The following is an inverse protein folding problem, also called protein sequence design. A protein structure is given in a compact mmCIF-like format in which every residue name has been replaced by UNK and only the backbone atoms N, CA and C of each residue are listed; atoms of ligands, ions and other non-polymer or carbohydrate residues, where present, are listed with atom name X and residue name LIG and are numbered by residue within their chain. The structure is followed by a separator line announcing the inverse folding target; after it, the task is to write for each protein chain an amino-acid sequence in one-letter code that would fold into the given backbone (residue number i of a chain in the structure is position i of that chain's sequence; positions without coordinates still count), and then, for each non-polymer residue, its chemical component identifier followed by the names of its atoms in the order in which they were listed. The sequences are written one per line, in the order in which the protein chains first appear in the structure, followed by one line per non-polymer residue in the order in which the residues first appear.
data_IF_380694068909
#
_entry.id   IF_380694068909
#
_cell.length_a   1.000
_cell.length_b   1.000
_cell.length_c   1.000
_cell.angle_alpha   90.00
_cell.angle_beta   90.00
_cell.angle_gamma   90.00
#
_symmetry.space_group_name_H-M   'P 1'
#
loop_
_entity.id
_entity.type
_entity.pdbx_description
1 polymer ?
#
# COMPACT_ATOMS: atom_id res chain seq x y z
N UNK A 1 11.07 19.37 35.20
CA UNK A 1 10.91 18.73 33.91
C UNK A 1 10.01 17.82 33.22
N UNK A 2 9.85 16.57 33.97
CA UNK A 2 8.62 15.60 33.59
C UNK A 2 7.22 16.24 34.17
N UNK A 3 6.87 17.02 35.01
CA UNK A 3 5.68 17.71 34.84
C UNK A 3 5.36 18.48 34.01
N UNK A 4 6.30 19.16 33.49
CA UNK A 4 5.85 20.54 32.26
C UNK A 4 5.63 20.00 31.32
N UNK A 5 6.66 18.85 31.02
CA UNK A 5 6.19 17.90 29.89
C UNK A 5 4.87 17.29 29.49
N UNK A 6 4.43 16.76 30.97
CA UNK A 6 2.95 16.34 31.45
C UNK A 6 1.78 17.69 30.91
N UNK A 7 2.17 18.36 31.53
CA UNK A 7 1.14 20.28 31.40
C UNK A 7 1.32 20.67 29.61
N UNK A 8 2.32 20.71 28.98
CA UNK A 8 2.51 20.89 27.56
C UNK A 8 1.58 19.26 26.79
N UNK A 9 1.37 18.44 27.15
CA UNK A 9 0.12 17.19 26.55
C UNK A 9 -0.74 17.59 27.10
N UNK A 10 -1.29 17.95 28.53
CA UNK A 10 -2.55 18.46 28.27
C UNK A 10 -2.96 19.53 27.72
N UNK A 11 -2.16 20.57 27.42
CA UNK A 11 -2.33 21.85 26.65
C UNK A 11 -2.43 21.27 25.18
N UNK A 12 -1.67 20.25 24.60
CA UNK A 12 -2.29 19.83 23.86
C UNK A 12 -3.82 19.24 23.16
N UNK A 13 -3.90 18.66 24.13
CA UNK A 13 -5.24 17.65 24.38
C UNK A 13 -6.40 18.57 23.92
N UNK A 14 -6.37 19.94 25.19
CA UNK A 14 -7.45 20.23 25.52
C UNK A 14 -7.92 21.69 23.97
N UNK A 15 -6.75 21.25 22.75
CA UNK A 15 -7.05 21.81 21.41
C UNK A 15 -6.83 23.08 21.34
N UNK A 16 -7.19 23.92 22.10
CA UNK A 16 -7.54 25.61 22.11
C UNK A 16 -6.14 26.38 21.58
N UNK A 17 -5.03 25.85 21.14
CA UNK A 17 -3.61 26.76 21.64
C UNK A 17 -3.04 26.66 20.42
N UNK A 18 -2.26 28.25 20.19
CA UNK A 18 -1.28 27.92 18.66
C UNK A 18 0.06 26.85 19.70
N UNK A 19 0.92 26.30 19.22
CA UNK A 19 2.27 25.45 20.05
C UNK A 19 3.13 26.43 20.35
N UNK A 20 3.05 27.49 19.82
CA UNK A 20 4.16 29.02 20.33
C UNK A 20 3.45 29.10 21.83
N UNK A 21 2.37 29.48 22.06
CA UNK A 21 1.62 29.90 23.06
C UNK A 21 1.80 28.83 24.47
N UNK A 22 1.88 27.81 23.70
CA UNK A 22 1.59 26.68 24.96
C UNK A 22 3.26 25.92 25.27
N UNK A 23 4.38 26.25 24.46
CA UNK A 23 5.38 26.27 24.73
C UNK A 23 6.28 27.11 25.70
N UNK A 24 5.98 28.92 25.07
CA UNK A 24 6.00 29.86 25.80
C UNK A 24 5.54 29.33 27.62
N UNK A 25 4.19 29.29 27.32
CA UNK A 25 3.38 28.88 28.93
C UNK A 25 4.66 27.92 29.80
N UNK A 26 4.71 26.87 29.13
CA UNK A 26 5.48 26.01 29.84
C UNK A 26 6.74 25.85 30.30
N UNK A 27 7.36 27.35 29.47
CA UNK A 27 8.79 27.84 29.90
C UNK A 27 8.53 28.96 31.04
N UNK A 28 7.73 29.79 30.77
CA UNK A 28 7.22 30.66 31.75
C UNK A 28 8.09 30.34 33.42
N UNK A 29 8.80 31.05 34.05
CA UNK A 29 9.16 30.86 35.39
C UNK A 29 10.10 29.75 36.09
N UNK A 30 10.68 29.33 34.76
CA UNK A 30 11.80 28.10 34.89
C UNK A 30 13.09 28.87 35.01
N UNK A 31 13.90 28.71 35.92
CA UNK A 31 15.70 29.18 35.43
C UNK A 31 16.04 28.42 34.49
N UNK A 32 17.30 29.16 34.15
CA UNK A 32 18.41 28.91 32.94
C UNK A 32 18.89 27.28 33.28
N UNK A 33 18.64 26.66 34.15
CA UNK A 33 19.43 24.94 34.33
C UNK A 33 18.15 24.25 34.44
N UNK A 34 16.69 24.69 34.33
CA UNK A 34 15.61 23.82 34.16
C UNK A 34 15.13 24.11 32.81
N UNK A 35 15.49 25.21 32.03
CA UNK A 35 15.59 25.76 30.42
C UNK A 35 16.22 24.65 29.61
N UNK A 36 17.18 24.45 30.31
CA UNK A 36 18.05 23.61 29.55
C UNK A 36 18.02 22.03 29.45
N UNK A 37 17.33 21.60 30.71
CA UNK A 37 16.88 20.33 31.15
C UNK A 37 15.36 19.67 30.53
N UNK A 38 14.70 21.25 30.07
CA UNK A 38 13.74 21.08 29.63
C UNK A 38 13.57 20.56 28.34
N UNK A 39 14.56 20.82 27.31
CA UNK A 39 14.55 20.55 25.99
C UNK A 39 14.56 21.71 25.31
N UNK A 40 14.67 21.84 23.99
CA UNK A 40 14.98 22.73 22.52
C UNK A 40 13.42 22.75 23.09
N UNK A 41 13.12 24.01 21.99
CA UNK A 41 11.73 24.56 21.07
C UNK A 41 11.52 23.11 20.56
N UNK A 42 12.20 22.69 19.23
CA UNK A 42 11.72 21.45 18.06
C UNK A 42 11.27 20.28 19.18
N UNK A 43 12.26 20.13 20.55
CA UNK A 43 11.68 19.10 21.27
C UNK A 43 10.51 19.08 21.77
N UNK A 44 10.04 20.40 22.37
CA UNK A 44 8.85 20.42 23.29
C UNK A 44 7.53 20.46 21.84
N UNK A 45 7.82 21.16 20.50
CA UNK A 45 7.05 20.85 19.44
C UNK A 45 6.82 19.61 19.00
N UNK A 46 7.59 18.72 19.26
CA UNK A 46 7.59 17.34 19.53
C UNK A 46 6.73 16.81 20.17
N UNK A 47 6.45 17.17 21.70
CA UNK A 47 5.65 16.59 22.83
C UNK A 47 4.52 17.20 21.97
N UNK A 48 4.41 18.45 22.11
CA UNK A 48 2.87 19.10 21.82
C UNK A 48 1.73 18.13 20.68
N UNK A 49 2.86 17.97 19.02
CA UNK A 49 2.47 17.52 18.28
C UNK A 49 1.98 15.82 18.66
N UNK A 50 2.43 15.26 19.34
CA UNK A 50 2.39 13.97 19.60
C UNK A 50 1.50 13.93 20.91
N UNK A 51 1.47 14.69 21.63
CA UNK A 51 -0.03 14.88 22.27
C UNK A 51 -1.66 15.39 21.69
N UNK A 52 -1.06 15.99 20.54
CA UNK A 52 -2.41 16.33 20.09
C UNK A 52 -3.00 15.24 19.00
N UNK A 53 -1.70 14.13 18.48
CA UNK A 53 -2.11 13.26 17.43
C UNK A 53 -3.20 11.84 18.26
N UNK A 54 -2.65 11.91 20.17
CA UNK A 54 -3.08 11.19 20.99
C UNK A 54 -4.97 11.28 20.81
N UNK A 55 -5.31 12.54 20.85
CA UNK A 55 -6.88 12.61 20.92
C UNK A 55 -7.64 12.78 19.50
N UNK A 56 -6.66 12.85 18.52
CA UNK A 56 -7.43 12.53 17.18
C UNK A 56 -7.16 11.07 17.23
N UNK A 57 -8.43 10.56 17.73
CA UNK A 57 -8.66 8.52 17.42
C UNK A 57 -8.90 8.32 15.87
N UNK A 58 -7.24 8.73 15.00
CA UNK A 58 -7.25 8.09 13.47
C UNK A 58 -7.99 7.03 13.76
N UNK A 59 -7.24 5.88 14.36
CA UNK A 59 -8.03 4.59 14.85
C UNK A 59 -9.68 3.99 14.93
N UNK A 60 -10.41 4.76 15.10
CA UNK A 60 -11.51 4.55 15.54
C UNK A 60 -12.08 5.33 14.13
N UNK A 61 -11.37 6.45 13.45
CA UNK A 61 -12.13 7.04 12.34
C UNK A 61 -12.07 5.34 10.94
N UNK A 62 -11.21 4.94 11.20
CA UNK A 62 -10.97 3.70 10.20
C UNK A 62 -11.72 2.90 10.76
N UNK A 63 -12.17 2.46 11.19
CA UNK A 63 -13.33 1.09 11.61
C UNK A 63 -13.92 0.98 10.56
N UNK A 64 -14.75 1.58 10.00
CA UNK A 64 -15.66 1.40 8.64
C UNK A 64 -14.76 1.35 7.56
N UNK A 65 -15.56 0.13 6.87
CA UNK A 65 -14.50 -0.65 5.53
C UNK A 65 -14.61 0.67 4.21
N UNK A 66 -13.30 0.86 3.71
CA UNK A 66 -12.92 1.34 3.07
C UNK A 66 -13.57 1.42 1.71
N UNK A 67 -14.16 1.55 1.07
CA UNK A 67 -14.92 1.34 -0.30
C UNK A 67 -14.45 2.57 -1.18
N UNK A 68 -13.94 1.74 -2.16
CA UNK A 68 -13.12 2.43 -3.69
C UNK A 68 -14.72 3.34 -4.12
N UNK A 69 -14.40 4.21 -4.52
CA UNK A 69 -15.85 4.88 -5.27
C UNK A 69 -14.96 5.66 -6.53
N UNK A 70 -15.92 6.26 -7.52
CA UNK A 70 -15.41 7.42 -8.46
C UNK A 70 -14.24 7.10 -9.06
N UNK A 71 -13.31 8.08 -9.00
CA UNK A 71 -12.01 7.83 -10.01
C UNK A 71 -10.70 6.79 -9.69
N UNK A 72 -11.36 6.41 -8.36
CA UNK A 72 -10.46 5.11 -7.55
C UNK A 72 -11.10 3.96 -8.51
N UNK A 73 -12.17 3.85 -8.66
CA UNK A 73 -12.31 2.67 -9.89
C UNK A 73 -13.14 2.74 -11.37
N UNK A 74 -12.56 3.89 -11.85
CA UNK A 74 -12.49 4.14 -13.56
C UNK A 74 -11.07 4.84 -13.79
N UNK A 75 -11.07 4.69 -15.71
CA UNK A 75 -10.20 5.64 -16.02
C UNK A 75 -10.53 6.87 -16.01
N UNK A 76 -9.61 7.59 -16.35
CA UNK A 76 -10.49 9.21 -16.93
C UNK A 76 -11.31 9.11 -17.94
N UNK A 77 -11.35 8.07 -18.90
CA UNK A 77 -12.75 7.73 -19.79
C UNK A 77 -13.78 6.95 -19.47
N UNK A 78 -13.59 6.83 -17.82
CA UNK A 78 -14.81 6.44 -16.77
C UNK A 78 -15.33 4.49 -17.65
N UNK A 79 -14.53 4.66 -17.76
CA UNK A 79 -13.82 2.91 -18.21
C UNK A 79 -13.52 2.61 -16.74
N UNK A 80 -14.59 0.85 -16.64
CA UNK A 80 -13.63 0.09 -15.18
C UNK A 80 -12.63 0.23 -15.44
N UNK A 81 -11.76 0.58 -14.10
CA UNK A 81 -10.94 0.19 -13.83
C UNK A 81 -10.16 -0.86 -12.85
N UNK A 82 -11.30 -0.51 -11.57
CA UNK A 82 -10.81 -1.51 -10.24
C UNK A 82 -12.13 -2.74 -10.90
N UNK A 83 -11.33 -3.88 -11.19
CA UNK A 83 -11.28 -5.06 -11.67
C UNK A 83 -12.11 -6.27 -10.27
N UNK A 84 -11.52 -6.06 -9.22
CA UNK A 84 -11.71 -6.64 -8.31
C UNK A 84 -11.40 -6.20 -6.80
N UNK A 85 -12.06 -6.43 -6.04
CA UNK A 85 -12.37 -5.82 -4.47
C UNK A 85 -12.93 -7.06 -3.69
N UNK A 86 -11.88 -7.86 -2.86
CA UNK A 86 -12.73 -9.18 -2.10
C UNK A 86 -13.27 -8.43 -0.57
N UNK A 87 -13.24 -6.85 -0.54
CA UNK A 87 -13.92 -6.71 0.05
C UNK A 87 -13.71 -5.95 1.77
N UNK A 88 -13.98 -5.44 2.66
CA UNK A 88 -13.59 -5.11 3.53
C UNK A 88 -13.69 -5.73 5.23
N UNK A 89 -14.84 -6.64 4.55
CA UNK A 89 -15.05 -7.98 5.80
C UNK A 89 -14.07 -8.98 5.65
N UNK A 90 -12.82 -8.81 4.27
CA UNK A 90 -12.13 -9.88 3.89
C UNK A 90 -10.25 -9.46 5.31
N UNK A 91 -9.65 -10.71 5.82
CA UNK A 91 -9.16 -10.19 7.03
C UNK A 91 -7.31 -10.48 6.06
N UNK A 92 -7.98 -10.42 4.64
CA UNK A 92 -6.64 -10.69 3.28
C UNK A 92 -6.96 -9.94 2.19
N UNK A 93 -7.64 -8.54 2.22
CA UNK A 93 -8.24 -8.04 1.57
C UNK A 93 -7.58 -7.79 -0.06
N UNK A 94 -7.77 -8.08 -1.06
CA UNK A 94 -7.13 -8.00 -2.14
C UNK A 94 -8.27 -7.18 -2.93
N UNK A 95 -7.02 -6.12 -3.45
CA UNK A 95 -8.13 -4.95 -4.87
C UNK A 95 -7.13 -5.07 -5.69
N UNK A 96 -7.69 -5.34 -7.01
CA UNK A 96 -7.00 -5.90 -8.41
C UNK A 96 -7.52 -4.85 -9.20
N UNK A 97 -6.12 -3.71 -9.62
CA UNK A 97 -6.47 -3.03 -10.34
C UNK A 97 -6.20 -3.37 -12.05
N UNK A 98 -7.07 -3.26 -12.92
CA UNK A 98 -7.27 -3.79 -14.42
C UNK A 98 -8.31 -3.31 -15.25
N UNK A 99 -7.99 -2.27 -16.02
CA UNK A 99 -8.92 -1.92 -17.12
C UNK A 99 -9.02 -3.72 -18.39
N UNK A 100 -10.19 -3.46 -19.01
CA UNK A 100 -10.57 -4.54 -19.73
C UNK A 100 -9.74 -4.68 -21.32
N UNK A 101 -8.87 -3.40 -21.25
CA UNK A 101 -7.67 -3.28 -22.38
C UNK A 101 -6.52 -3.96 -21.98
N UNK A 102 -6.09 -3.63 -20.46
CA UNK A 102 -5.29 -4.35 -20.06
C UNK A 102 -5.27 -5.82 -19.86
N UNK A 103 -6.14 -6.68 -19.18
CA UNK A 103 -6.51 -7.50 -19.56
C UNK A 103 -6.39 -8.82 -21.21
N UNK A 104 -6.89 -7.38 -21.84
CA UNK A 104 -7.15 -8.01 -23.45
C UNK A 104 -5.54 -8.14 -24.31
N UNK A 105 -4.44 -7.03 -23.48
CA UNK A 105 -2.83 -7.10 -24.09
C UNK A 105 -2.38 -8.45 -22.87
N UNK A 106 -2.46 -8.68 -21.72
CA UNK A 106 -2.30 -9.90 -21.50
C UNK A 106 -2.76 -10.76 -21.54
N UNK A 107 -3.98 -10.87 -22.11
CA UNK A 107 -4.36 -12.11 -22.59
C UNK A 107 -3.48 -12.44 -24.34
N UNK A 108 -3.23 -11.72 -25.15
CA UNK A 108 -2.88 -11.97 -25.76
C UNK A 108 -1.03 -12.13 -25.95
N UNK A 109 -0.67 -11.63 -24.80
CA UNK A 109 1.25 -12.03 -24.03
C UNK A 109 1.41 -13.15 -24.30
N UNK A 110 2.72 -13.78 -24.82
CA UNK A 110 3.20 -14.87 -24.48
C UNK A 110 4.48 -14.42 -23.58
N UNK A 111 5.22 -13.58 -23.28
CA UNK A 111 5.91 -13.11 -22.28
C UNK A 111 5.08 -11.80 -21.16
N UNK A 112 5.34 -12.17 -20.10
CA UNK A 112 5.28 -11.43 -18.98
C UNK A 112 6.39 -11.22 -18.22
N UNK A 113 6.05 -10.12 -17.07
CA UNK A 113 6.68 -9.87 -16.24
C UNK A 113 6.45 -9.56 -14.86
N UNK A 114 6.87 -9.70 -13.99
CA UNK A 114 5.81 -9.68 -12.29
C UNK A 114 6.61 -9.48 -11.32
N UNK A 115 6.31 -8.13 -10.55
CA UNK A 115 7.26 -7.66 -9.31
C UNK A 115 6.45 -7.36 -8.23
N UNK A 116 6.94 -8.09 -7.17
CA UNK A 116 6.10 -7.53 -5.81
C UNK A 116 7.30 -6.56 -5.54
N UNK A 117 6.54 -5.45 -4.76
CA UNK A 117 6.74 -4.09 -4.20
C UNK A 117 7.08 -4.26 -2.64
N UNK A 118 8.48 -4.38 -2.16
CA UNK A 118 8.13 -4.30 -0.48
C UNK A 118 7.69 -2.83 0.45
N UNK A 119 6.87 -3.05 0.84
CA UNK A 119 6.36 -2.11 1.45
C UNK A 119 6.05 -0.48 0.89
N UNK A 120 5.62 -0.64 0.22
CA UNK A 120 5.36 0.48 -0.53
C UNK A 120 3.75 1.15 -0.79
N UNK A 121 3.02 -0.04 -0.31
CA UNK A 121 1.33 0.47 -0.30
C UNK A 121 1.16 1.30 0.77
N UNK A 122 -0.09 1.88 0.99
CA UNK A 122 -0.67 2.74 1.97
C UNK A 122 -1.35 2.10 2.61
N UNK A 123 -1.32 1.93 4.00
CA UNK A 123 -2.62 1.35 4.90
C UNK A 123 -3.66 0.91 4.93
N UNK A 124 -4.56 0.09 4.55
CA UNK A 124 -3.91 -1.15 5.38
C UNK A 124 -3.10 -2.10 4.20
N UNK A 125 -2.88 -1.91 3.14
CA UNK A 125 -2.29 -2.66 2.11
C UNK A 125 -0.65 -2.72 2.71
N UNK A 126 0.12 -3.96 2.54
CA UNK A 126 1.27 -4.36 2.93
C UNK A 126 2.17 -4.23 1.81
N UNK A 127 1.64 -4.79 0.59
CA UNK A 127 2.64 -5.12 -0.52
C UNK A 127 1.70 -4.21 -1.56
N UNK A 128 2.07 -4.51 -2.83
CA UNK A 128 1.94 -3.90 -4.36
C UNK A 128 2.52 -5.12 -4.97
N UNK A 129 1.61 -5.98 -5.84
CA UNK A 129 2.19 -6.93 -6.41
C UNK A 129 1.77 -6.54 -8.36
N UNK A 130 2.39 -6.46 -8.76
CA UNK A 130 2.16 -6.28 -10.64
C UNK A 130 2.62 -7.29 -11.66
N UNK A 131 1.76 -7.30 -12.37
CA UNK A 131 2.33 -8.02 -13.42
C UNK A 131 2.23 -7.17 -14.38
N UNK A 132 3.29 -7.34 -15.30
CA UNK A 132 3.13 -6.39 -16.84
C UNK A 132 3.10 -7.66 -18.09
N UNK A 133 3.39 -7.00 -19.14
CA UNK A 133 2.58 -7.77 -20.82
C UNK A 133 3.66 -7.31 -21.68
N UNK A 134 4.77 -7.78 -22.22
CA UNK A 134 5.50 -7.47 -23.40
C UNK A 134 4.35 -6.91 -24.78
N UNK A 135 4.35 -6.01 -25.12
CA UNK A 135 3.15 -5.56 -26.21
C UNK A 135 4.90 -5.56 -27.48
N UNK A 136 4.15 -5.97 -28.25
CA UNK A 136 5.19 -6.09 -30.26
C UNK A 136 6.51 -5.28 -29.80
N UNK A 137 7.63 -6.14 -30.27
CA UNK A 137 9.17 -5.47 -30.29
C UNK A 137 9.47 -4.41 -29.86
N UNK A 138 10.32 -4.79 -28.70
CA UNK A 138 10.95 -4.24 -27.96
C UNK A 138 10.65 -2.69 -26.75
N UNK A 139 9.61 -2.77 -26.69
CA UNK A 139 8.94 -2.01 -25.34
C UNK A 139 7.98 -2.68 -24.22
N UNK A 140 8.81 -2.68 -23.22
CA UNK A 140 7.57 -3.42 -22.13
C UNK A 140 7.38 -1.95 -21.35
N UNK A 141 5.89 -1.54 -22.05
CA UNK A 141 4.78 -0.80 -21.85
C UNK A 141 4.26 -1.52 -20.31
N UNK A 142 4.17 -0.83 -19.32
CA UNK A 142 3.36 -0.40 -18.09
C UNK A 142 1.76 -1.02 -17.98
N UNK A 143 1.27 -2.17 -18.83
CA UNK A 143 0.02 -2.32 -19.60
C UNK A 143 -0.49 -3.37 -18.66
N UNK A 144 0.27 -3.44 -17.49
CA UNK A 144 -0.80 -4.88 -16.78
C UNK A 144 -1.44 -4.60 -15.55
N UNK A 145 -1.63 -5.56 -15.14
CA UNK A 145 -2.42 -5.40 -13.57
C UNK A 145 -1.80 -5.00 -12.56
N UNK A 146 -2.32 -4.52 -11.21
CA UNK A 146 -1.56 -3.70 -10.43
C UNK A 146 -2.81 -4.40 -9.35
N UNK A 147 -2.52 -5.38 -8.09
CA UNK A 147 -3.38 -5.71 -7.33
C UNK A 147 -2.27 -5.06 -5.82
N UNK A 148 -3.12 -4.50 -5.24
CA UNK A 148 -3.29 -4.26 -3.83
C UNK A 148 -3.46 -5.66 -2.37
N UNK A 149 -2.57 -6.52 -1.73
CA UNK A 149 -2.71 -6.75 -1.11
C UNK A 149 -2.45 -6.47 0.49
N UNK A 150 -4.32 -6.77 1.52
CA UNK A 150 -3.85 -6.37 3.12
C UNK A 150 -2.52 -7.46 3.68
N UNK A 151 -1.62 -6.98 4.41
CA UNK A 151 -0.33 -7.68 5.03
C UNK A 151 0.46 -8.22 3.27
N UNK A 152 1.84 -8.60 3.66
CA UNK A 152 2.98 -9.18 2.97
C UNK A 152 2.49 -10.36 2.65
N UNK A 153 2.60 -10.29 0.85
CA UNK A 153 2.73 -11.36 -0.02
C UNK A 153 4.17 -12.30 0.67
N UNK A 154 4.01 -13.54 1.04
CA UNK A 154 5.29 -14.11 1.38
C UNK A 154 4.97 -15.69 1.04
N UNK A 155 3.54 -16.04 0.52
CA UNK A 155 3.48 -17.50 0.73
C UNK A 155 2.83 -17.81 -0.62
N UNK A 156 3.08 -19.03 -1.14
CA UNK A 156 2.83 -19.22 -2.58
C UNK A 156 0.90 -19.01 -2.31
N UNK A 157 0.23 -19.24 -1.57
CA UNK A 157 -1.07 -19.60 -1.48
C UNK A 157 -1.29 -18.10 -1.47
N UNK A 158 -0.73 -17.20 -1.42
CA UNK A 158 -1.14 -15.22 -1.41
C UNK A 158 -1.22 -15.23 -2.81
N UNK A 159 0.03 -15.43 -3.58
CA UNK A 159 0.05 -15.43 -4.88
C UNK A 159 -0.95 -15.98 -5.76
N UNK A 160 -0.76 -17.41 -5.44
CA UNK A 160 -1.93 -18.28 -6.19
C UNK A 160 -3.45 -17.31 -5.84
N UNK A 161 -4.10 -17.11 -4.83
CA UNK A 161 -5.30 -16.29 -4.28
C UNK A 161 -5.33 -15.06 -5.63
N UNK A 162 -4.49 -14.08 -5.51
CA UNK A 162 -4.04 -12.97 -6.50
C UNK A 162 -4.89 -13.03 -7.79
N UNK A 163 -4.22 -14.69 -8.03
CA UNK A 163 -3.86 -15.58 -9.50
C UNK A 163 -5.34 -15.97 -10.16
N UNK A 164 -5.81 -16.76 -8.97
CA UNK A 164 -7.64 -16.96 -9.24
C UNK A 164 -8.44 -15.97 -9.88
N UNK A 165 -8.39 -14.72 -8.57
CA UNK A 165 -9.21 -13.30 -9.10
C UNK A 165 -8.57 -13.19 -10.25
N UNK A 166 -7.33 -13.29 -10.58
CA UNK A 166 -7.43 -12.35 -12.43
C UNK A 166 -7.84 -13.43 -13.20
N UNK A 167 -7.58 -14.79 -12.99
CA UNK A 167 -7.95 -15.88 -13.87
C UNK A 167 -9.44 -15.62 -14.20
N UNK A 168 -10.50 -15.64 -13.00
CA UNK A 168 -11.89 -15.41 -12.88
C UNK A 168 -12.47 -14.20 -14.34
N UNK A 169 -11.22 -13.72 -14.75
CA UNK A 169 -12.00 -12.91 -15.99
C UNK A 169 -11.93 -13.86 -17.66
N UNK A 170 -13.34 -14.09 -18.00
CA UNK A 170 -13.45 -14.58 -19.55
C UNK A 170 -12.72 -13.64 -20.65
N UNK A 171 -11.94 -12.88 -20.18
CA UNK A 171 -10.56 -12.58 -21.37
C UNK A 171 -9.54 -13.00 -21.21
N UNK A 172 -9.17 -13.57 -20.35
CA UNK A 172 -7.88 -14.57 -19.99
C UNK A 172 -8.42 -16.12 -19.92
N UNK A 173 -9.55 -16.51 -20.67
CA UNK A 173 -9.82 -17.88 -20.69
C UNK A 173 -8.71 -18.41 -21.37
N UNK A 174 -8.33 -18.14 -22.34
CA UNK A 174 -7.18 -18.19 -23.45
C UNK A 174 -6.24 -17.86 -23.08
N UNK A 175 -5.85 -17.30 -21.94
CA UNK A 175 -4.29 -16.87 -21.50
C UNK A 175 -3.07 -17.94 -21.07
N UNK A 176 -2.13 -18.09 -22.04
CA UNK A 176 -0.93 -19.02 -21.77
C UNK A 176 0.37 -18.29 -22.29
N UNK A 177 1.04 -17.63 -21.52
CA UNK A 177 2.41 -17.06 -21.29
C UNK A 177 2.93 -18.43 -21.14
N UNK A 178 4.00 -18.08 -21.81
CA UNK A 178 5.48 -19.64 -22.13
C UNK A 178 6.88 -18.64 -21.58
N UNK A 179 6.58 -17.07 -21.12
CA UNK A 179 7.96 -17.03 -20.54
C UNK A 179 7.17 -15.98 -19.48
N UNK A 180 8.11 -15.88 -18.12
CA UNK A 180 7.95 -15.07 -17.21
C UNK A 180 9.03 -14.25 -16.68
N UNK A 181 9.41 -13.37 -16.63
CA UNK A 181 10.37 -12.58 -16.16
C UNK A 181 10.52 -12.20 -14.36
N UNK A 182 10.53 -12.00 -13.51
CA UNK A 182 10.48 -11.84 -12.20
C UNK A 182 11.95 -12.48 -11.30
N UNK A 183 11.17 -11.00 -9.74
CA UNK A 183 12.38 -11.47 -8.68
C UNK A 183 12.64 -13.08 -8.43
N UNK A 184 14.03 -12.81 -7.33
CA UNK A 184 14.11 -14.08 -6.83
C UNK A 184 12.90 -15.14 -5.89
N UNK A 185 12.06 -14.21 -5.96
CA UNK A 185 11.00 -14.48 -4.61
C UNK A 185 10.15 -15.99 -5.14
N UNK A 186 10.59 -16.72 -4.28
CA UNK A 186 10.77 -18.49 -4.65
C UNK A 186 8.84 -18.70 -4.45
N UNK A 187 7.88 -17.70 -3.78
CA UNK A 187 6.85 -18.21 -3.15
C UNK A 187 5.38 -17.75 -4.63
N UNK A 188 5.80 -16.63 -5.46
CA UNK A 188 5.30 -16.02 -6.42
C UNK A 188 5.58 -17.12 -7.81
N UNK A 189 7.15 -17.44 -7.79
CA UNK A 189 7.57 -18.41 -8.88
C UNK A 189 7.20 -19.89 -8.81
N UNK A 190 6.55 -20.44 -7.75
CA UNK A 190 5.73 -21.49 -7.43
C UNK A 190 4.25 -21.26 -7.58
N UNK A 191 3.82 -20.30 -7.21
CA UNK A 191 2.52 -19.88 -7.74
C UNK A 191 2.12 -19.99 -9.45
N UNK A 192 3.31 -18.88 -10.08
CA UNK A 192 3.04 -18.84 -11.23
C UNK A 192 2.91 -20.53 -12.06
N UNK A 193 4.07 -21.30 -11.62
CA UNK A 193 4.14 -22.75 -12.03
C UNK A 193 2.66 -23.71 -11.55
N UNK A 194 1.81 -23.15 -10.86
CA UNK A 194 1.25 -24.08 -10.49
C UNK A 194 -0.14 -23.60 -11.56
N UNK A 195 -0.61 -22.60 -11.93
CA UNK A 195 -1.52 -22.07 -13.02
C UNK A 195 -1.13 -22.63 -14.33
N UNK A 196 0.59 -21.95 -14.85
CA UNK A 196 0.94 -22.37 -15.91
C UNK A 196 2.57 -23.16 -15.87
N UNK A 197 2.28 -24.73 -15.93
CA UNK A 197 3.12 -25.43 -15.40
C UNK A 197 4.05 -25.64 -16.53
N UNK A 198 4.25 -25.02 -17.74
CA UNK A 198 4.98 -25.35 -18.78
C UNK A 198 5.73 -23.27 -18.74
N UNK A 199 5.38 -22.63 -17.95
CA UNK A 199 6.21 -21.56 -18.04
C UNK A 199 7.68 -21.27 -18.05
N UNK A 200 8.30 -20.72 -18.64
CA UNK A 200 9.96 -20.76 -18.47
C UNK A 200 9.70 -19.63 -17.60
N UNK A 201 10.61 -19.65 -16.05
CA UNK A 201 10.82 -18.59 -15.14
C UNK A 201 12.66 -18.51 -15.42
N UNK A 202 12.62 -17.06 -15.72
CA UNK A 202 14.00 -16.14 -15.88
C UNK A 202 13.78 -15.42 -14.55
N UNK A 203 14.35 -15.10 -14.04
CA UNK A 203 14.85 -14.69 -12.84
C UNK A 203 16.11 -13.95 -12.88
N UNK A 204 15.93 -12.56 -12.46
CA UNK A 204 16.74 -11.84 -11.92
C UNK A 204 17.56 -11.33 -13.83
N UNK A 205 16.88 -10.50 -14.46
CA UNK A 205 17.71 -9.91 -15.49
C UNK A 205 17.46 -7.90 -15.24
N UNK A 206 18.19 -7.55 -14.39
CA UNK A 206 18.39 -6.12 -14.40
C UNK A 206 19.56 -5.87 -15.60
#
# INVERSE_FOLDING_TARGET
VKERRHQLRELAQIGTGRPRTAIITARTGLSASELKALGTDDTLRSVYRRGKRNDLDETAANTAPFVYQGSMSETEGKLRYLFHDSGATDPKRIVIYASDTQLEMLSKSTRISYDGTFASAPDPYGSVFSIHCEVLSRRSIPSGSRCLHDGWLRKQQEYRRILDLILQSPILATWAPIEAHCDFEQASRLAFRYYFPRIAIRICLF
#
